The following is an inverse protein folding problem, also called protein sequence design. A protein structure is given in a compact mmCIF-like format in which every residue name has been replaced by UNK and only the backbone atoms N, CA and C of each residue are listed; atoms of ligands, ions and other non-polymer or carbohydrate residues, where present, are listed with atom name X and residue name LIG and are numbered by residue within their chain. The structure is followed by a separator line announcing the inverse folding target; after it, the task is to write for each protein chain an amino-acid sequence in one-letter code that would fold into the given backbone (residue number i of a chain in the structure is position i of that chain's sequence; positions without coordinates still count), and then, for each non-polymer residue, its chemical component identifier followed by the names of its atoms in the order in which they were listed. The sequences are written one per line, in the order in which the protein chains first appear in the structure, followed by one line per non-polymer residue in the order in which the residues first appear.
data_IF_364643150660
#
_entry.id   IF_364643150660
#
_cell.length_a   1.000
_cell.length_b   1.000
_cell.length_c   1.000
_cell.angle_alpha   90.00
_cell.angle_beta   90.00
_cell.angle_gamma   90.00
#
_symmetry.space_group_name_H-M   'P 1'
#
loop_
_entity.id
_entity.type
_entity.pdbx_description
1 polymer ?
#
# COMPACT_ATOMS: atom_id res chain seq x y z
N UNK A 1 19.47 -8.35 -8.51
CA UNK A 1 18.74 -7.46 -7.92
C UNK A 1 18.05 -8.23 -7.32
N UNK A 2 17.33 -7.64 -5.95
CA UNK A 2 16.06 -8.37 -5.39
C UNK A 2 14.96 -8.20 -6.24
N UNK A 3 13.75 -8.88 -6.11
CA UNK A 3 12.72 -8.93 -6.60
C UNK A 3 11.67 -8.75 -5.60
N UNK A 4 11.23 -7.21 -5.58
CA UNK A 4 10.28 -6.91 -4.45
C UNK A 4 8.87 -7.71 -4.49
N UNK A 5 8.35 -8.56 -5.76
CA UNK A 5 7.35 -9.42 -5.90
C UNK A 5 7.71 -10.62 -4.62
N UNK A 6 9.14 -11.30 -4.40
CA UNK A 6 8.78 -12.44 -3.38
C UNK A 6 8.71 -12.11 -2.27
N UNK A 7 9.19 -10.56 -1.94
CA UNK A 7 9.46 -10.67 -0.46
C UNK A 7 7.82 -9.77 0.12
N UNK A 8 7.15 -9.51 -0.98
CA UNK A 8 5.64 -8.69 -0.78
C UNK A 8 4.78 -9.77 -0.23
N UNK A 9 5.00 -10.88 -0.37
CA UNK A 9 4.09 -11.94 0.32
C UNK A 9 3.97 -11.78 1.60
N UNK A 10 5.70 -11.46 2.31
CA UNK A 10 6.37 -11.88 3.71
C UNK A 10 5.43 -10.65 4.59
N UNK A 11 5.25 -9.65 3.88
CA UNK A 11 3.95 -8.37 4.19
C UNK A 11 2.72 -8.44 4.69
N UNK A 12 1.95 -9.87 3.87
CA UNK A 12 0.45 -9.56 3.84
C UNK A 12 0.16 -10.28 5.43
N UNK A 13 0.37 -9.94 6.52
CA UNK A 13 -0.12 -10.76 7.61
C UNK A 13 -0.25 -9.07 8.39
N UNK A 14 -1.47 -9.60 9.28
CA UNK A 14 -1.31 -8.20 10.33
C UNK A 14 -0.26 -7.50 11.48
N UNK A 15 -0.57 -6.55 11.44
CA UNK A 15 0.44 -5.29 12.48
C UNK A 15 1.64 -4.99 11.22
N UNK A 16 1.87 -5.31 10.25
CA UNK A 16 2.69 -4.93 9.34
C UNK A 16 1.86 -3.18 8.65
N UNK A 17 2.56 -2.24 8.75
CA UNK A 17 2.65 -0.44 8.79
C UNK A 17 2.69 -0.87 7.04
N UNK A 18 1.90 -0.12 6.09
CA UNK A 18 2.05 -0.29 4.93
C UNK A 18 1.70 1.32 4.60
N UNK A 19 2.30 2.35 3.59
CA UNK A 19 2.14 3.10 3.00
C UNK A 19 1.59 3.56 1.69
N UNK A 20 0.36 4.08 1.44
CA UNK A 20 0.01 3.87 -0.03
C UNK A 20 0.14 5.09 -0.55
N UNK A 21 0.88 5.75 -1.58
CA UNK A 21 1.19 6.65 -2.06
C UNK A 21 0.13 6.65 -3.10
N UNK A 22 -0.65 8.08 -2.96
CA UNK A 22 -1.84 8.06 -3.97
C UNK A 22 -3.22 7.24 -3.43
N UNK A 23 -3.06 7.38 -2.07
CA UNK A 23 -4.05 6.25 -1.70
C UNK A 23 -5.67 6.53 -2.10
N UNK A 24 -6.01 7.62 -2.56
CA UNK A 24 -7.51 8.18 -3.04
C UNK A 24 -7.70 7.57 -4.17
N UNK A 25 -6.66 7.33 -5.29
CA UNK A 25 -6.61 6.58 -6.86
C UNK A 25 -7.98 5.89 -6.88
N UNK A 26 -8.48 5.65 -7.86
CA UNK A 26 -9.09 4.53 -8.25
C UNK A 26 -9.23 3.32 -7.81
N UNK A 27 -8.02 2.60 -8.18
CA UNK A 27 -7.66 1.35 -7.84
C UNK A 27 -6.76 1.45 -6.54
N UNK A 28 -6.54 2.57 -5.99
CA UNK A 28 -5.30 2.09 -5.08
C UNK A 28 -6.28 2.27 -3.48
N UNK A 29 -7.82 3.07 -3.82
CA UNK A 29 -8.41 2.66 -2.97
C UNK A 29 -9.46 1.08 -2.60
N UNK A 30 -9.70 0.93 -3.50
CA UNK A 30 -9.98 -0.74 -3.04
C UNK A 30 -9.21 -1.41 -2.36
N UNK A 31 -7.73 -1.24 -3.13
CA UNK A 31 -6.45 -1.95 -2.44
C UNK A 31 -6.06 -1.80 -1.07
N UNK A 32 -6.44 -0.71 -0.52
CA UNK A 32 -6.62 0.12 0.85
C UNK A 32 -7.34 -0.63 1.71
N UNK A 33 -8.60 -0.89 0.85
CA UNK A 33 -9.79 -1.44 2.26
C UNK A 33 -9.20 -2.73 2.05
N UNK A 34 -9.12 -3.81 1.21
CA UNK A 34 -8.23 -4.46 1.09
C UNK A 34 -6.97 -5.40 2.29
N UNK A 35 -6.46 -4.41 2.26
CA UNK A 35 -5.27 -4.43 3.05
C UNK A 35 -5.60 -4.21 4.43
N UNK A 36 -6.35 -3.18 4.36
CA UNK A 36 -6.76 -2.74 5.81
C UNK A 36 -7.88 -3.90 6.09
N UNK A 37 -8.65 -4.64 5.62
CA UNK A 37 -9.23 -5.55 6.30
C UNK A 37 -8.48 -7.05 6.78
N UNK A 38 -7.01 -7.71 6.18
CA UNK A 38 -6.36 -8.12 6.67
C UNK A 38 -5.96 -7.51 7.60
N UNK A 39 -5.49 -6.62 8.31
CA UNK A 39 -5.08 -6.35 9.57
C UNK A 39 -3.81 -5.03 9.16
N UNK A 40 -3.86 -4.98 7.94
CA UNK A 40 -2.32 -4.72 7.73
C UNK A 40 -2.85 -3.24 8.42
N UNK A 41 -1.89 -2.17 8.96
CA UNK A 41 -1.51 -0.80 9.59
C UNK A 41 -1.53 -0.01 8.61
N UNK A 42 -3.25 0.28 7.90
CA UNK A 42 -2.69 0.92 6.13
C UNK A 42 -2.42 2.26 6.74
N UNK A 43 -2.03 2.80 6.29
CA UNK A 43 -1.93 5.01 5.77
C UNK A 43 -1.33 5.00 4.47
N UNK A 44 -1.48 6.69 4.64
CA UNK A 44 -1.46 7.04 3.05
C UNK A 44 -1.40 8.41 2.91
N UNK A 45 -1.39 8.58 1.40
CA UNK A 45 -1.06 10.12 1.52
C UNK A 45 -1.67 10.63 0.17
N UNK A 46 -2.45 12.01 -0.47
CA UNK A 46 -2.55 11.49 -1.83
C UNK A 46 -2.76 13.19 -1.75
N UNK A 47 -3.20 14.03 -3.09
CA UNK A 47 -2.61 15.40 -3.62
C UNK A 47 -3.75 16.62 -2.92
N UNK A 48 -5.13 15.44 -2.53
CA UNK A 48 -6.13 16.07 -2.51
C UNK A 48 -6.99 15.24 -1.72
N UNK A 49 -8.12 16.45 -1.05
CA UNK A 49 -8.25 15.38 0.21
C UNK A 49 -10.23 15.43 -0.91
N UNK A 50 -10.43 14.53 -1.29
CA UNK A 50 -11.36 14.15 -1.71
C UNK A 50 -12.46 13.36 -0.87
N UNK A 51 -13.41 12.98 -1.49
CA UNK A 51 -14.34 12.29 -0.66
C UNK A 51 -13.73 10.51 -0.46
N UNK A 52 -13.02 10.25 -1.79
CA UNK A 52 -12.35 8.75 -1.68
C UNK A 52 -11.38 9.04 -0.29
N UNK A 53 -10.89 10.10 0.27
CA UNK A 53 -9.79 10.35 1.54
C UNK A 53 -10.52 10.46 2.22
N UNK A 54 -11.81 11.18 2.39
CA UNK A 54 -12.72 11.06 3.41
C UNK A 54 -13.38 9.86 4.04
N UNK A 55 -13.73 9.37 2.88
CA UNK A 55 -14.06 7.47 3.07
C UNK A 55 -13.37 6.69 3.57
N UNK A 56 -11.99 6.82 3.33
CA UNK A 56 -10.60 6.12 3.68
C UNK A 56 -10.59 6.39 5.64
N UNK A 57 -10.79 7.72 5.18
CA UNK A 57 -10.30 8.16 7.08
C UNK A 57 -11.67 7.79 7.96
N UNK A 58 -13.02 7.39 7.37
CA UNK A 58 -13.79 6.86 8.26
C UNK A 58 -13.59 5.75 8.10
N UNK A 59 -12.57 4.58 7.52
CA UNK A 59 -12.76 3.21 8.14
C UNK A 59 -11.91 2.81 8.96
N UNK A 60 -11.30 4.76 9.44
CA UNK A 60 -9.93 4.39 10.21
C UNK A 60 -8.36 4.18 9.68
N UNK A 61 -8.37 4.36 8.61
CA UNK A 61 -7.24 4.58 7.31
C UNK A 61 -6.89 6.07 7.51
N UNK A 62 -5.42 6.48 8.19
CA UNK A 62 -4.91 7.72 8.40
C UNK A 62 -4.72 8.29 6.74
N UNK A 63 -5.06 9.30 6.51
CA UNK A 63 -4.83 10.14 4.93
C UNK A 63 -3.62 11.46 5.00
N UNK A 64 -2.62 11.56 4.72
CA UNK A 64 -2.00 12.60 4.94
C UNK A 64 -2.27 13.25 3.22
N UNK A 65 -2.48 14.81 3.77
CA UNK A 65 -2.89 15.41 1.97
C UNK A 65 -1.51 16.08 2.12
N UNK A 66 -0.91 16.05 0.68
CA UNK A 66 -0.12 16.41 0.45
C UNK A 66 1.44 15.06 0.43
N UNK A 67 2.05 15.48 -0.26
CA UNK A 67 3.14 14.22 -0.21
C UNK A 67 4.62 14.27 0.23
N UNK A 68 5.23 13.90 1.26
CA UNK A 68 6.42 14.20 2.06
C UNK A 68 6.91 12.89 2.36
N UNK A 69 8.29 12.83 2.49
CA UNK A 69 9.22 11.97 3.15
C UNK A 69 8.07 11.69 4.79
N UNK A 70 7.94 12.83 5.22
CA UNK A 70 8.01 12.75 6.87
C UNK A 70 6.67 11.85 6.97
N UNK A 71 6.11 11.53 6.27
CA UNK A 71 4.24 10.49 5.90
C UNK A 71 4.96 9.23 5.88
N UNK A 72 5.64 8.83 5.45
CA UNK A 72 6.55 7.21 5.80
C UNK A 72 6.41 6.84 7.03
N UNK A 73 6.35 7.83 8.34
CA UNK A 73 6.43 7.48 9.50
C UNK A 73 7.53 5.89 9.58
N UNK A 74 6.72 5.27 10.15
CA UNK A 74 7.37 3.28 10.65
C UNK A 74 6.82 2.97 9.53
N UNK A 75 6.63 3.06 8.21
CA UNK A 75 6.19 2.34 7.01
C UNK A 75 6.96 1.34 6.90
N UNK A 76 6.90 -0.11 6.76
CA UNK A 76 7.59 -1.57 6.30
C UNK A 76 7.45 -1.56 4.44
N UNK A 77 6.60 -1.03 4.20
CA UNK A 77 6.69 -0.96 3.05
C UNK A 77 5.48 0.45 2.19
N UNK A 78 6.21 0.43 1.05
CA UNK A 78 5.08 1.36 0.49
C UNK A 78 4.71 0.85 -0.90
N UNK A 79 3.25 1.33 -1.16
CA UNK A 79 3.07 1.09 -2.44
C UNK A 79 2.60 2.19 -3.34
N UNK A 80 2.64 2.25 -4.62
CA UNK A 80 2.98 3.43 -5.58
C UNK A 80 1.77 2.76 -6.64
N UNK A 81 1.30 3.78 -7.60
CA UNK A 81 0.61 3.61 -8.57
C UNK A 81 2.09 4.23 -9.85
N UNK A 82 1.38 4.23 -11.14
CA UNK A 82 2.72 4.65 -11.51
C UNK A 82 2.37 5.63 -12.30
N UNK A 83 0.68 7.15 -12.00
CA UNK A 83 1.26 7.91 -11.28
C UNK A 83 2.04 8.78 -10.53
N UNK A 84 2.66 8.14 -9.52
CA UNK A 84 3.63 8.30 -8.61
C UNK A 84 5.01 8.32 -9.09
N UNK A 85 5.72 9.60 -9.38
CA UNK A 85 7.00 9.08 -9.99
C UNK A 85 7.69 8.80 -8.98
N UNK A 86 9.39 8.59 -10.00
CA UNK A 86 10.32 8.05 -8.61
C UNK A 86 10.48 9.36 -8.04
N UNK A 87 10.67 10.42 -8.41
CA UNK A 87 11.16 11.70 -7.67
C UNK A 87 10.49 12.23 -6.25
N UNK A 88 8.66 11.89 -6.49
CA UNK A 88 8.41 11.69 -5.55
C UNK A 88 8.63 11.99 -4.11
N UNK A 89 8.45 12.48 -2.95
CA UNK A 89 9.41 12.65 -1.90
C UNK A 89 8.73 11.28 -1.08
N UNK A 90 8.02 10.89 -1.27
CA UNK A 90 7.86 9.58 -0.33
C UNK A 90 8.25 8.17 -1.30
N UNK A 91 8.80 8.33 -2.17
CA UNK A 91 9.71 7.14 -2.76
C UNK A 91 10.82 7.43 -2.91
N UNK A 92 11.23 8.94 -2.95
CA UNK A 92 13.28 8.72 -2.63
C UNK A 92 13.29 8.62 -1.31
N UNK A 93 12.24 8.91 -0.17
CA UNK A 93 12.67 9.04 0.72
C UNK A 93 12.67 7.52 1.07
N UNK A 94 11.80 6.32 0.58
CA UNK A 94 11.22 5.14 0.86
C UNK A 94 12.94 4.52 0.62
N UNK A 95 13.39 5.09 -0.16
CA UNK A 95 14.57 4.35 -1.28
C UNK A 95 15.92 4.71 -0.32
N UNK A 96 16.13 5.88 0.01
CA UNK A 96 16.94 6.48 0.97
C UNK A 96 17.18 5.54 2.65
N UNK A 97 15.31 5.53 2.84
CA UNK A 97 15.49 4.67 4.30
C UNK A 97 15.68 3.29 4.38
N UNK A 98 15.74 2.69 2.30
CA UNK A 98 15.89 1.39 2.43
C UNK A 98 14.34 0.72 2.20
N UNK A 99 13.29 0.99 2.44
CA UNK A 99 12.07 0.65 2.85
C UNK A 99 11.74 0.16 1.59
N UNK A 100 11.10 -0.99 1.19
CA UNK A 100 10.79 -1.12 -0.38
C UNK A 100 9.55 -0.81 -0.97
N UNK A 101 10.06 -0.60 -2.23
CA UNK A 101 8.45 0.16 -3.21
C UNK A 101 8.08 -0.58 -3.81
N UNK A 102 6.94 -1.10 -3.58
CA UNK A 102 6.09 -2.04 -5.01
C UNK A 102 5.16 -1.05 -5.38
N UNK A 103 4.90 -2.04 -7.09
CA UNK A 103 3.38 -0.99 -7.87
C UNK A 103 2.53 -1.88 -7.33
N UNK A 104 1.23 -1.19 -7.25
CA UNK A 104 0.05 -1.75 -7.38
C UNK A 104 -0.40 -2.62 -7.84
N UNK A 105 0.08 -3.23 -9.06
CA UNK A 105 -0.12 -4.22 -9.70
C UNK A 105 0.37 -5.48 -8.69
N UNK A 106 1.91 -5.23 -8.52
CA UNK A 106 2.01 -6.28 -7.56
C UNK A 106 1.49 -6.55 -6.57
N UNK A 107 0.90 -5.82 -5.54
CA UNK A 107 0.47 -5.75 -4.64
C UNK A 107 -0.93 -6.84 -5.29
N UNK A 108 -1.40 -6.28 -5.86
CA UNK A 108 -3.04 -7.00 -6.44
C UNK A 108 -2.32 -8.54 -6.72
N UNK A 109 -1.23 -8.69 -7.20
CA UNK A 109 -1.01 -9.70 -8.12
C UNK A 109 -0.84 -11.21 -6.46
N UNK A 110 0.17 -10.50 -5.38
CA UNK A 110 0.10 -11.32 -4.77
C UNK A 110 -1.00 -11.41 -3.60
N UNK A 111 -1.81 -10.91 -3.61
CA UNK A 111 -3.05 -10.45 -2.63
C UNK A 111 -4.09 -12.13 -3.79
N UNK A 112 -4.23 -11.80 -4.77
CA UNK A 112 -4.97 -12.76 -5.26
C UNK A 112 -4.34 -14.18 -5.78
N UNK A 113 -2.88 -13.96 -5.81
CA UNK A 113 -2.37 -15.26 -5.45
C UNK A 113 -3.05 -16.03 -4.31
N UNK A 114 -2.69 -15.53 -2.93
CA UNK A 114 -2.70 -15.92 -1.77
C UNK A 114 -4.56 -16.28 -1.58
N UNK A 115 -5.39 -15.11 -2.13
CA UNK A 115 -6.98 -16.19 -1.82
C UNK A 115 -6.93 -17.38 -2.97
N UNK A 116 -6.34 -17.60 -4.11
CA UNK A 116 -6.42 -18.32 -4.86
C UNK A 116 -5.86 -19.97 -4.27
N UNK A 117 -4.87 -19.52 -3.45
CA UNK A 117 -4.49 -20.52 -2.65
C UNK A 117 -5.12 -21.44 -1.53
N UNK A 118 -5.90 -20.14 -0.67
CA UNK A 118 -6.96 -20.79 0.03
C UNK A 118 -7.72 -21.57 -0.43
N UNK A 119 -8.26 -20.99 -1.56
CA UNK A 119 -9.53 -21.41 -2.34
C UNK A 119 -9.20 -22.97 -2.17
N UNK A 120 -8.13 -23.44 -2.97
CA UNK A 120 -6.90 -24.40 -3.22
C UNK A 120 -7.37 -25.52 -1.78
N UNK A 121 -7.12 -24.63 -0.80
CA UNK A 121 -6.92 -25.67 0.43
C UNK A 121 -7.80 -26.10 0.41
N UNK A 122 -9.50 -25.04 0.58
CA UNK A 122 -10.18 -25.29 1.53
C UNK A 122 -10.94 -26.82 0.35
N UNK A 123 -10.36 -27.38 -0.07
CA UNK A 123 -10.86 -28.58 -0.78
C UNK A 123 -12.27 -28.68 -1.93
N UNK A 124 -11.88 -27.42 -2.35
CA UNK A 124 -13.04 -27.49 -3.55
C UNK A 124 -12.52 -28.13 -4.62
#
# INVERSE_FOLDING_TARGET
MMHPTVDFKNFLKPGVRVHLSGIGGVSMCPLAEVLHGMGLCVQGSDMSDSDTVKHLRSLGIPVAVGHSADNLQNAQLVIRTAAIHDDNPEISGAVTRGIPVYERAQAWGAIMQQYRNALCISGT
#
